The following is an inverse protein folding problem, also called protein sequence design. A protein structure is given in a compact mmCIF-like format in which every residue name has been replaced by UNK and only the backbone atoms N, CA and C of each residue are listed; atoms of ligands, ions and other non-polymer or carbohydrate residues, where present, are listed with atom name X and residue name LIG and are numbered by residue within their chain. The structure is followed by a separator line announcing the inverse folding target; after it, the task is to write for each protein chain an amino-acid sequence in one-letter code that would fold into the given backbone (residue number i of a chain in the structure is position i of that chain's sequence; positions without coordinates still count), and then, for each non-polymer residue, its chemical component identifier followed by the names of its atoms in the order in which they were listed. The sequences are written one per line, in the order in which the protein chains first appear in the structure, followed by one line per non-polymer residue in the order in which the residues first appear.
data_IF_278832680814
#
_entry.id   IF_278832680814
#
_cell.length_a   1.000
_cell.length_b   1.000
_cell.length_c   1.000
_cell.angle_alpha   90.00
_cell.angle_beta   90.00
_cell.angle_gamma   90.00
#
_symmetry.space_group_name_H-M   'P 1'
#
loop_
_entity.id
_entity.type
_entity.pdbx_description
1 polymer ?
#
# COMPACT_ATOMS: atom_id res chain seq x y z
N UNK A 1 25.91 5.60 26.71
CA UNK A 1 24.74 5.29 26.33
C UNK A 1 23.81 6.50 26.94
N UNK A 2 22.82 6.77 25.44
CA UNK A 2 22.02 8.15 26.22
C UNK A 2 20.65 7.63 26.82
N UNK A 3 20.20 8.13 27.34
CA UNK A 3 18.88 7.79 27.84
C UNK A 3 17.56 8.79 27.08
N UNK A 4 16.67 8.44 26.70
CA UNK A 4 15.48 9.25 26.22
C UNK A 4 14.65 9.31 27.50
N UNK A 5 13.91 10.13 28.13
CA UNK A 5 12.77 10.07 28.54
C UNK A 5 11.43 10.08 28.15
N UNK A 6 10.69 9.45 28.32
CA UNK A 6 9.43 8.69 27.27
C UNK A 6 8.02 8.75 28.85
N UNK A 7 8.16 9.55 29.67
CA UNK A 7 7.82 9.46 30.76
C UNK A 7 6.33 9.84 30.36
N UNK A 8 5.03 9.26 30.17
CA UNK A 8 3.61 9.56 29.64
C UNK A 8 3.53 9.55 28.10
N UNK A 9 4.57 8.73 27.24
CA UNK A 9 4.47 9.08 25.86
C UNK A 9 4.71 7.25 25.53
N UNK A 10 4.14 6.81 24.72
CA UNK A 10 4.25 5.55 23.89
C UNK A 10 5.71 5.59 23.05
N UNK A 11 6.04 4.38 22.97
CA UNK A 11 7.29 3.69 22.13
C UNK A 11 6.74 2.81 21.46
N UNK A 12 6.82 2.65 20.09
CA UNK A 12 6.42 1.07 19.05
C UNK A 12 7.49 1.37 18.48
N UNK A 13 7.57 -0.12 17.68
CA UNK A 13 7.97 0.04 16.08
C UNK A 13 7.33 1.21 15.18
N UNK A 14 8.61 1.23 14.24
CA UNK A 14 8.74 1.93 13.41
C UNK A 14 7.57 1.62 12.68
N UNK A 15 6.61 2.08 11.76
CA UNK A 15 5.60 2.26 10.86
C UNK A 15 5.98 1.39 9.63
N UNK A 16 4.83 0.86 8.70
CA UNK A 16 5.45 0.24 7.25
C UNK A 16 4.70 0.62 6.38
N UNK A 17 4.54 0.93 5.52
CA UNK A 17 3.80 1.40 4.71
C UNK A 17 4.13 0.80 3.45
N UNK A 18 3.22 -0.49 2.80
CA UNK A 18 3.52 -1.31 1.21
C UNK A 18 2.84 -1.12 0.50
N UNK A 19 1.87 0.35 0.49
CA UNK A 19 1.32 0.62 -0.52
C UNK A 19 0.83 2.27 -0.23
N UNK A 20 1.83 3.21 -1.20
CA UNK A 20 2.26 4.42 -1.26
C UNK A 20 2.30 4.87 -2.87
N UNK A 21 1.58 5.75 -3.40
CA UNK A 21 2.27 6.79 -4.92
C UNK A 21 2.90 7.67 -4.60
N UNK A 22 2.94 8.49 -3.28
CA UNK A 22 3.34 9.70 -3.20
C UNK A 22 2.96 10.52 -1.82
N UNK A 23 3.40 11.87 -2.07
CA UNK A 23 3.37 12.63 -0.59
C UNK A 23 4.41 14.19 -1.22
N UNK A 24 4.15 15.20 -0.06
CA UNK A 24 4.95 16.40 0.18
C UNK A 24 4.79 17.23 -1.07
N UNK A 25 3.94 16.76 -2.38
CA UNK A 25 3.67 17.67 -3.73
C UNK A 25 4.21 16.95 -4.92
N UNK A 26 4.77 15.34 -4.40
CA UNK A 26 5.57 14.65 -5.06
C UNK A 26 5.05 13.40 -5.62
N UNK A 27 5.38 12.56 -6.82
CA UNK A 27 4.88 11.30 -6.90
C UNK A 27 6.24 10.20 -7.43
N UNK A 28 6.15 9.11 -6.52
CA UNK A 28 7.23 8.09 -7.21
C UNK A 28 7.80 7.92 -8.34
N UNK A 29 6.63 8.66 -9.50
CA UNK A 29 6.83 8.15 -10.71
C UNK A 29 6.67 9.38 -11.48
N UNK A 30 7.70 10.38 -10.65
CA UNK A 30 7.60 12.22 -11.56
C UNK A 30 9.10 12.10 -12.39
N UNK A 31 9.93 11.24 -12.58
CA UNK A 31 10.83 10.64 -13.66
C UNK A 31 12.24 11.68 -12.76
N UNK A 32 12.48 11.55 -11.18
CA UNK A 32 13.35 11.93 -11.11
C UNK A 32 13.57 11.31 -9.35
N UNK A 33 15.22 11.35 -9.19
CA UNK A 33 15.56 10.57 -7.64
C UNK A 33 14.47 11.79 -6.32
N UNK A 34 14.97 13.22 -6.61
CA UNK A 34 14.65 14.04 -5.69
C UNK A 34 12.86 13.99 -5.32
N UNK A 35 11.83 13.66 -6.14
CA UNK A 35 10.77 13.65 -6.19
C UNK A 35 10.45 12.36 -5.40
N UNK A 36 11.21 11.25 -5.36
CA UNK A 36 11.18 9.39 -4.82
C UNK A 36 11.69 10.30 -3.25
N UNK A 37 12.41 11.03 -3.25
CA UNK A 37 13.52 11.44 -1.56
C UNK A 37 12.05 12.14 -1.08
N UNK A 38 11.54 13.06 -1.88
CA UNK A 38 10.81 14.21 -1.01
C UNK A 38 9.66 13.39 -0.45
N UNK A 39 8.81 12.81 -1.65
CA UNK A 39 7.69 11.84 -1.44
C UNK A 39 8.27 10.96 0.39
N UNK A 40 9.20 9.82 0.79
CA UNK A 40 9.38 9.04 1.14
C UNK A 40 9.74 10.21 2.36
N UNK A 41 10.58 10.92 2.23
CA UNK A 41 11.03 11.54 3.58
C UNK A 41 9.53 12.81 4.36
N UNK A 42 8.32 13.03 3.58
CA UNK A 42 7.10 13.24 3.82
C UNK A 42 6.61 12.26 4.99
N UNK A 43 6.60 10.91 4.44
CA UNK A 43 6.01 9.75 5.53
C UNK A 43 7.02 9.66 6.41
N UNK A 44 8.24 9.87 6.82
CA UNK A 44 9.68 9.41 7.79
C UNK A 44 8.94 10.24 8.60
N UNK A 45 8.40 11.83 8.33
CA UNK A 45 7.78 12.53 9.22
C UNK A 45 6.11 12.13 10.27
N UNK A 46 6.08 11.54 9.28
CA UNK A 46 4.49 10.81 9.94
C UNK A 46 4.64 9.62 10.44
N UNK A 47 5.75 8.81 11.10
CA UNK A 47 6.30 7.24 11.41
C UNK A 47 6.66 6.50 10.48
N UNK A 48 6.61 6.63 9.47
CA UNK A 48 6.85 5.75 8.31
C UNK A 48 8.19 5.21 7.71
N UNK A 49 9.09 4.20 9.31
CA UNK A 49 10.55 4.21 8.62
C UNK A 49 11.09 3.16 7.88
N UNK A 50 9.45 2.44 7.41
CA UNK A 50 10.09 1.49 6.04
C UNK A 50 8.93 1.87 5.20
N UNK A 51 9.29 1.81 3.79
CA UNK A 51 7.99 2.13 2.40
C UNK A 51 8.43 1.45 1.54
N UNK A 52 7.05 1.08 1.13
CA UNK A 52 7.63 0.38 -0.21
C UNK A 52 6.68 1.44 -1.78
N UNK A 53 7.33 2.54 -2.39
CA UNK A 53 6.98 3.54 -3.61
C UNK A 53 6.36 2.30 -4.05
N UNK A 54 5.01 2.99 -4.74
CA UNK A 54 4.13 2.36 -5.15
C UNK A 54 4.03 2.41 -6.89
N UNK A 55 4.07 2.23 -7.85
CA UNK A 55 3.47 2.68 -8.74
C UNK A 55 2.37 2.79 -9.80
N UNK A 56 1.72 3.63 -10.20
CA UNK A 56 0.32 3.22 -11.42
C UNK A 56 0.54 2.44 -12.29
N UNK A 57 -0.78 2.15 -12.95
CA UNK A 57 -0.60 1.73 -14.40
C UNK A 57 0.04 3.17 -15.26
N UNK A 58 0.77 1.97 -16.32
CA UNK A 58 1.69 3.63 -17.11
C UNK A 58 2.87 2.63 -18.28
N UNK A 59 2.83 3.29 -19.50
CA UNK A 59 4.05 2.78 -20.18
C UNK A 59 5.10 1.77 -19.41
N UNK A 60 5.67 1.18 -20.27
CA UNK A 60 6.97 0.46 -20.16
C UNK A 60 8.18 1.02 -19.95
N UNK A 61 8.22 2.40 -20.67
CA UNK A 61 9.43 3.40 -20.62
C UNK A 61 8.97 4.37 -19.40
N UNK A 62 7.73 4.76 -18.77
CA UNK A 62 7.77 5.30 -17.19
C UNK A 62 7.83 4.39 -16.07
N UNK A 63 7.65 3.47 -16.44
CA UNK A 63 7.49 2.35 -15.15
C UNK A 63 9.70 2.36 -15.20
N UNK A 64 9.81 1.67 -16.48
CA UNK A 64 11.24 1.70 -16.04
C UNK A 64 12.24 2.68 -15.86
N UNK A 65 11.72 4.10 -15.81
CA UNK A 65 12.47 5.55 -15.71
C UNK A 65 12.47 5.64 -13.98
N UNK A 66 11.09 4.88 -13.58
CA UNK A 66 11.00 4.88 -12.03
C UNK A 66 11.37 3.91 -11.27
N UNK A 67 11.55 2.91 -11.77
CA UNK A 67 12.28 1.25 -11.44
C UNK A 67 13.99 2.15 -11.68
N UNK A 68 14.78 2.56 -12.26
CA UNK A 68 15.89 3.10 -12.53
C UNK A 68 15.99 4.55 -11.50
N UNK A 69 15.39 5.00 -11.33
CA UNK A 69 15.37 5.69 -9.92
C UNK A 69 15.32 5.44 -8.54
N UNK A 70 13.92 4.37 -8.49
CA UNK A 70 14.29 4.19 -7.67
C UNK A 70 15.42 3.27 -6.96
N UNK A 71 16.29 2.46 -8.06
CA UNK A 71 17.38 1.69 -7.65
C UNK A 71 18.48 3.03 -7.42
N UNK A 72 18.91 3.88 -7.65
CA UNK A 72 19.22 5.00 -7.16
C UNK A 72 18.84 5.81 -5.50
N UNK A 73 17.72 5.62 -5.57
CA UNK A 73 17.27 6.85 -4.14
C UNK A 73 17.22 5.46 -3.10
N UNK A 74 17.36 4.25 -3.32
CA UNK A 74 17.61 3.30 -2.41
C UNK A 74 18.66 3.45 -1.63
N UNK A 75 19.82 3.95 -2.43
CA UNK A 75 20.67 4.30 -1.86
C UNK A 75 21.56 5.54 -0.85
N UNK A 76 20.24 6.26 -0.68
CA UNK A 76 20.07 7.63 -0.19
C UNK A 76 19.20 6.90 1.59
N UNK A 77 20.23 6.88 2.19
CA UNK A 77 19.95 6.27 3.70
C UNK A 77 19.77 7.79 4.64
N UNK A 78 20.91 8.94 4.19
CA UNK A 78 21.01 9.85 5.44
C UNK A 78 19.05 10.21 5.65
N UNK A 79 19.09 10.50 6.96
CA UNK A 79 17.40 11.13 7.13
C UNK A 79 16.07 10.59 6.59
N UNK A 80 16.36 9.42 5.78
CA UNK A 80 15.22 8.52 5.08
C UNK A 80 14.66 7.59 5.50
N UNK A 81 13.59 7.04 5.03
CA UNK A 81 13.13 5.47 5.65
C UNK A 81 13.75 4.42 4.94
N UNK A 82 13.79 3.26 5.23
CA UNK A 82 14.23 2.48 4.41
C UNK A 82 13.37 2.07 3.15
N UNK A 83 13.89 2.17 1.72
CA UNK A 83 13.05 1.98 1.07
C UNK A 83 13.39 0.50 0.05
N UNK A 84 12.49 -0.17 0.83
CA UNK A 84 12.30 -1.36 0.92
C UNK A 84 12.22 -2.40 -0.09
N UNK A 85 11.62 -2.12 -1.13
CA UNK A 85 11.36 -2.73 -2.42
C UNK A 85 10.36 -1.79 -2.93
N UNK A 86 9.60 -2.49 -4.10
CA UNK A 86 8.36 -1.85 -4.92
C UNK A 86 7.05 -2.02 -5.29
N UNK A 87 5.97 -1.95 -5.11
CA UNK A 87 4.94 -2.34 -5.34
C UNK A 87 4.60 -1.96 -6.40
N UNK A 88 4.16 -2.88 -7.24
CA UNK A 88 3.63 -2.50 -8.72
C UNK A 88 2.51 -2.36 -8.88
N UNK A 89 1.48 -1.80 -9.09
CA UNK A 89 0.00 -1.21 -9.00
C UNK A 89 -0.18 -1.49 -10.78
N UNK A 90 -0.75 -2.73 -10.92
CA UNK A 90 -1.53 -2.88 -12.14
C UNK A 90 0.18 -3.26 -13.59
N UNK A 91 0.27 -3.07 -14.33
CA UNK A 91 -1.05 -2.63 -15.20
C UNK A 91 -2.53 -3.54 -15.98
N UNK A 92 -1.98 -4.47 -14.86
CA UNK A 92 -2.76 -5.93 -15.20
C UNK A 92 -3.77 -5.49 -14.38
N UNK A 93 -5.19 -4.93 -14.81
CA UNK A 93 -6.33 -4.83 -13.67
C UNK A 93 -7.55 -5.27 -15.12
N UNK A 94 -8.44 -5.29 -14.25
CA UNK A 94 -9.89 -5.08 -14.74
C UNK A 94 -10.50 -3.75 -15.41
N UNK A 95 -10.85 -3.84 -16.79
CA UNK A 95 -11.18 -2.11 -17.10
C UNK A 95 -12.47 -1.51 -16.26
N UNK A 96 -13.54 -2.73 -16.03
CA UNK A 96 -14.15 -2.36 -15.21
C UNK A 96 -14.15 -1.68 -13.93
N UNK A 97 -13.11 -2.21 -13.19
CA UNK A 97 -12.78 -1.89 -12.11
C UNK A 97 -11.55 -0.85 -11.61
N UNK A 98 -10.57 -0.08 -12.35
CA UNK A 98 -9.84 0.26 -12.92
C UNK A 98 -9.64 1.27 -11.88
N UNK A 99 -10.89 1.76 -11.97
CA UNK A 99 -10.73 3.32 -10.15
C UNK A 99 -10.00 4.47 -11.03
N UNK A 100 -9.39 4.77 -10.21
CA UNK A 100 -8.69 6.29 -10.67
C UNK A 100 -7.45 5.83 -11.81
N UNK A 101 -7.32 4.88 -12.08
CA UNK A 101 -6.25 4.27 -13.25
C UNK A 101 -6.48 4.42 -14.59
N UNK A 102 -5.18 4.76 -15.17
CA UNK A 102 -5.63 5.06 -16.47
C UNK A 102 -5.80 4.09 -17.57
N UNK A 103 -6.65 4.31 -17.84
CA UNK A 103 -7.60 2.65 -19.06
C UNK A 103 -6.44 2.81 -20.22
N UNK A 104 -5.89 3.72 -20.86
CA UNK A 104 -5.04 3.57 -22.10
C UNK A 104 -3.57 2.56 -21.69
N UNK A 105 -2.98 2.50 -20.63
CA UNK A 105 -2.10 1.24 -20.14
C UNK A 105 -2.81 0.14 -19.69
N UNK A 106 -3.98 -0.05 -19.49
CA UNK A 106 -4.18 -1.53 -18.51
C UNK A 106 -4.03 -2.13 -19.86
N UNK A 107 -3.66 -3.51 -19.49
CA UNK A 107 -3.48 -4.58 -20.43
C UNK A 107 -3.60 -6.51 -19.73
N UNK A 108 -3.90 -6.93 -20.34
CA UNK A 108 -3.71 -8.00 -20.23
C UNK A 108 -2.28 -8.69 -19.59
N UNK A 109 -2.25 -9.68 -18.89
CA UNK A 109 -0.05 -10.13 -18.64
C UNK A 109 -0.25 -11.37 -19.54
N UNK A 110 1.26 -11.05 -20.51
CA UNK A 110 1.55 -12.09 -21.20
C UNK A 110 3.34 -11.84 -20.44
N UNK A 111 3.57 -13.43 -20.38
CA UNK A 111 5.08 -14.17 -19.78
C UNK A 111 6.15 -13.01 -20.43
N UNK A 112 6.18 -12.89 -21.68
CA UNK A 112 6.94 -11.81 -22.15
C UNK A 112 7.07 -10.92 -21.20
N UNK A 113 6.13 -9.89 -21.48
CA UNK A 113 5.99 -8.27 -21.23
C UNK A 113 6.29 -8.70 -19.26
N UNK A 114 5.73 -9.59 -18.23
CA UNK A 114 5.95 -9.37 -17.01
C UNK A 114 7.13 -9.86 -16.95
N UNK A 115 7.62 -10.45 -17.39
CA UNK A 115 9.07 -11.32 -16.89
C UNK A 115 10.38 -10.42 -17.37
N UNK A 116 9.75 -9.28 -18.63
CA UNK A 116 11.03 -8.10 -18.87
C UNK A 116 11.02 -7.23 -18.15
N UNK A 117 9.47 -6.80 -17.84
CA UNK A 117 9.42 -6.16 -16.23
C UNK A 117 10.63 -6.29 -14.97
N UNK A 118 9.82 -7.58 -14.86
CA UNK A 118 10.43 -8.12 -13.71
C UNK A 118 12.21 -8.17 -13.85
N UNK A 119 13.22 -8.98 -14.66
CA UNK A 119 13.81 -9.13 -15.23
C UNK A 119 14.89 -7.52 -14.82
N UNK A 120 14.33 -6.79 -15.67
CA UNK A 120 14.55 -4.98 -15.69
C UNK A 120 14.81 -4.35 -14.41
N UNK A 121 13.78 -5.01 -13.50
CA UNK A 121 13.75 -4.81 -12.13
C UNK A 121 15.11 -4.86 -11.09
N UNK A 122 15.36 -5.99 -11.61
CA UNK A 122 16.48 -6.75 -11.21
C UNK A 122 16.81 -6.91 -9.15
N UNK A 123 15.71 -7.59 -9.02
CA UNK A 123 15.29 -7.74 -7.62
C UNK A 123 14.19 -6.86 -6.75
N UNK A 124 14.35 -5.53 -7.29
CA UNK A 124 13.36 -4.41 -6.86
C UNK A 124 11.86 -4.60 -6.61
N UNK A 125 11.16 -5.34 -7.01
CA UNK A 125 10.20 -5.54 -6.93
C UNK A 125 9.50 -7.21 -5.99
N UNK A 126 8.90 -6.49 -4.86
CA UNK A 126 8.47 -6.91 -3.46
C UNK A 126 7.37 -7.22 -4.01
N UNK A 127 6.69 -6.59 -4.68
CA UNK A 127 4.93 -6.80 -4.65
C UNK A 127 4.20 -6.82 -5.83
N UNK A 128 3.42 -7.18 -6.73
CA UNK A 128 2.82 -6.83 -7.49
C UNK A 128 0.91 -7.17 -7.80
N UNK A 129 0.37 -6.01 -7.53
CA UNK A 129 -1.51 -6.35 -7.53
C UNK A 129 -1.41 -6.33 -9.11
N UNK A 130 -2.17 -7.13 -9.54
CA UNK A 130 -3.12 -8.15 -10.71
C UNK A 130 -4.55 -8.41 -10.32
N UNK A 131 -5.60 -8.20 -11.60
CA UNK A 131 -6.72 -8.83 -11.34
C UNK A 131 -6.51 -10.69 -12.05
N UNK A 132 -7.09 -11.20 -11.05
CA UNK A 132 -6.39 -12.77 -11.42
C UNK A 132 -7.69 -13.37 -12.59
N UNK A 133 -8.41 -12.48 -12.89
CA UNK A 133 -9.51 -13.13 -13.56
C UNK A 133 -8.98 -13.15 -15.16
N UNK A 134 -7.68 -11.99 -15.47
CA UNK A 134 -7.06 -11.93 -16.92
C UNK A 134 -6.78 -13.23 -17.27
N UNK A 135 -6.36 -13.05 -18.66
CA UNK A 135 -5.55 -14.28 -19.13
C UNK A 135 -4.24 -13.92 -18.83
N UNK A 136 -3.76 -15.03 -18.31
CA UNK A 136 -2.11 -15.21 -18.39
C UNK A 136 -1.95 -14.88 -16.98
N UNK A 137 -2.90 -14.25 -15.42
CA UNK A 137 -2.84 -13.94 -14.75
C UNK A 137 -1.99 -15.43 -13.84
N UNK A 138 -3.02 -16.07 -13.80
CA UNK A 138 -2.63 -17.43 -13.01
C UNK A 138 -1.26 -18.11 -13.38
N UNK A 139 -1.06 -17.76 -14.23
CA UNK A 139 0.57 -17.92 -15.23
C UNK A 139 1.33 -17.29 -13.91
N UNK A 140 0.85 -16.02 -14.14
CA UNK A 140 1.99 -14.75 -13.73
C UNK A 140 2.15 -15.73 -12.11
N UNK A 141 0.92 -15.20 -11.63
CA UNK A 141 1.24 -15.80 -10.03
C UNK A 141 1.96 -16.76 -10.02
N UNK A 142 1.89 -18.46 -10.99
CA UNK A 142 2.79 -19.46 -10.67
C UNK A 142 4.41 -18.86 -10.93
N UNK A 143 4.30 -18.22 -11.24
CA UNK A 143 6.12 -17.80 -11.75
C UNK A 143 6.48 -16.36 -10.70
N UNK A 144 5.84 -15.45 -10.86
CA UNK A 144 6.46 -14.69 -10.07
C UNK A 144 6.43 -14.66 -8.42
N UNK A 145 5.18 -15.85 -7.80
CA UNK A 145 5.29 -16.25 -6.26
C UNK A 145 6.45 -16.95 -5.72
N UNK A 146 7.17 -17.61 -6.71
CA UNK A 146 8.19 -19.26 -6.80
C UNK A 146 9.38 -17.67 -6.74
N UNK A 147 9.47 -16.47 -7.52
CA UNK A 147 10.68 -15.88 -7.48
C UNK A 147 10.32 -14.76 -5.97
N UNK A 148 9.33 -15.03 -5.57
CA UNK A 148 9.65 -14.43 -4.16
C UNK A 148 8.49 -13.48 -3.85
N UNK A 149 7.82 -12.47 -5.24
CA UNK A 149 7.11 -11.94 -5.64
C UNK A 149 5.67 -11.17 -4.66
N UNK A 150 5.47 -11.28 -4.03
CA UNK A 150 4.42 -10.85 -3.21
C UNK A 150 2.89 -10.40 -4.44
N UNK A 151 2.26 -11.55 -4.91
CA UNK A 151 1.30 -11.31 -5.66
C UNK A 151 0.21 -11.39 -4.74
N UNK A 152 -0.82 -10.18 -5.36
CA UNK A 152 -1.86 -9.29 -4.69
C UNK A 152 -3.22 -9.26 -5.80
N UNK A 153 -4.00 -9.41 -5.36
CA UNK A 153 -5.28 -9.42 -6.14
C UNK A 153 -6.29 -7.57 -5.97
N UNK A 154 -5.88 -7.05 -6.79
CA UNK A 154 -6.16 -5.51 -7.02
C UNK A 154 -6.85 -5.24 -8.18
N UNK A 155 -7.96 -4.14 -8.15
CA UNK A 155 -8.51 -3.57 -9.30
C UNK A 155 -9.51 -4.51 -10.53
N UNK A 156 -10.02 -5.29 -9.63
CA UNK A 156 -10.64 -6.88 -10.44
C UNK A 156 -11.93 -6.50 -10.33
N UNK A 157 -12.73 -7.50 -11.13
CA UNK A 157 -13.99 -8.07 -11.34
C UNK A 157 -14.18 -9.65 -11.08
N UNK A 158 -12.72 -10.28 -10.37
CA UNK A 158 -13.00 -11.74 -10.27
C UNK A 158 -14.55 -11.96 -9.36
N UNK A 159 -14.54 -13.17 -9.46
CA UNK A 159 -15.79 -14.20 -8.19
C UNK A 159 -14.81 -15.04 -7.56
N UNK A 160 -15.92 -15.15 -6.41
CA UNK A 160 -14.94 -15.77 -5.47
C UNK A 160 -14.52 -17.32 -5.72
N UNK A 161 -14.90 -17.66 -6.99
CA UNK A 161 -14.18 -19.21 -7.60
C UNK A 161 -12.73 -18.58 -7.94
N UNK A 162 -12.78 -17.50 -9.03
CA UNK A 162 -11.73 -17.18 -9.81
C UNK A 162 -10.77 -16.52 -8.64
N UNK A 163 -10.66 -16.37 -7.46
CA UNK A 163 -9.81 -16.31 -6.21
C UNK A 163 -9.51 -17.12 -5.53
N UNK A 164 -10.79 -18.17 -5.66
CA UNK A 164 -10.16 -19.22 -4.89
C UNK A 164 -9.16 -20.20 -5.86
N UNK A 165 -9.19 -19.58 -7.65
CA UNK A 165 -8.36 -20.36 -8.47
C UNK A 165 -7.11 -19.43 -7.76
N UNK A 166 -6.66 -18.53 -8.03
CA UNK A 166 -5.96 -17.68 -8.09
C UNK A 166 -4.24 -18.13 -6.54
N UNK A 167 -5.71 -18.43 -5.34
CA UNK A 167 -4.85 -18.30 -4.17
C UNK A 167 -3.82 -19.99 -4.59
N UNK A 168 -4.68 -20.72 -5.57
CA UNK A 168 -3.64 -22.22 -5.40
C UNK A 168 -2.65 -21.68 -6.94
N UNK A 169 -2.58 -20.26 -7.61
CA UNK A 169 -1.59 -20.05 -8.21
C UNK A 169 -0.63 -18.90 -7.47
N UNK A 170 -0.42 -18.85 -6.58
CA UNK A 170 0.85 -18.16 -5.09
C UNK A 170 -0.56 -16.70 -4.95
N UNK A 171 -1.29 -16.02 -5.67
CA UNK A 171 -2.12 -14.89 -4.74
C UNK A 171 -2.40 -15.22 -3.34
N UNK A 172 -1.84 -14.32 -2.01
CA UNK A 172 -2.34 -14.52 -1.04
C UNK A 172 -2.00 -13.36 -0.14
N UNK A 173 -3.17 -12.31 -1.43
CA UNK A 173 -3.20 -11.04 -0.49
C UNK A 173 -4.33 -9.96 -0.96
N UNK A 174 -5.08 -9.38 -0.86
CA UNK A 174 -6.07 -8.24 -1.17
C UNK A 174 -5.74 -6.71 -1.08
N UNK A 175 -5.09 -6.40 -2.34
CA UNK A 175 -5.11 -4.75 -2.31
C UNK A 175 -6.36 -3.98 -2.06
N UNK A 176 -6.03 -2.94 -0.90
CA UNK A 176 -6.80 -1.46 -0.33
C UNK A 176 -8.53 -2.54 -0.75
N UNK A 177 -8.83 -3.35 0.40
CA UNK A 177 -9.60 -3.88 0.18
C UNK A 177 -10.84 -3.20 0.40
N UNK A 178 -11.84 -3.54 -0.17
CA UNK A 178 -13.42 -2.99 -0.68
C UNK A 178 -12.93 -1.59 -1.54
N UNK A 179 -11.87 -1.24 -1.99
CA UNK A 179 -11.97 -0.38 -3.44
C UNK A 179 -11.47 -1.18 -4.34
N UNK A 180 -11.85 -0.70 -5.42
CA UNK A 180 -11.64 -2.01 -7.12
C UNK A 180 -12.16 -3.16 -7.05
N UNK A 181 -12.92 -3.76 -6.26
CA UNK A 181 -13.15 -5.20 -6.11
C UNK A 181 -14.75 -5.57 -6.51
N UNK A 182 -14.74 -6.58 -7.05
CA UNK A 182 -16.24 -6.92 -7.34
C UNK A 182 -16.79 -7.32 -5.89
N UNK A 183 -18.34 -7.72 -5.81
CA UNK A 183 -18.80 -7.64 -4.56
C UNK A 183 -19.74 -8.81 -4.96
N UNK A 184 -20.96 -9.20 -3.63
CA UNK A 184 -22.24 -10.42 -4.22
C UNK A 184 -23.22 -9.52 -5.58
N UNK A 185 -23.05 -10.14 -6.39
CA UNK A 185 -24.21 -9.62 -7.36
C UNK A 185 -25.19 -11.24 -8.05
N UNK A 186 -26.26 -11.03 -8.44
CA UNK A 186 -26.92 -11.90 -9.02
C UNK A 186 -27.02 -12.09 -10.70
N UNK A 187 -26.93 -13.30 -10.61
CA UNK A 187 -26.81 -13.91 -12.07
C UNK A 187 -28.13 -15.07 -12.07
N UNK A 188 -28.72 -14.84 -12.94
CA UNK A 188 -29.99 -15.74 -13.35
C UNK A 188 -30.59 -16.27 -11.76
N UNK A 189 -30.65 -15.22 -10.82
CA UNK A 189 -31.43 -15.46 -9.59
C UNK A 189 -30.66 -15.98 -8.51
N UNK A 190 -29.45 -16.32 -8.77
CA UNK A 190 -28.45 -17.03 -8.09
C UNK A 190 -27.82 -15.74 -7.59
N UNK A 191 -27.38 -16.21 -5.98
CA UNK A 191 -25.67 -15.06 -5.66
C UNK A 191 -24.44 -15.87 -6.48
N UNK A 192 -24.01 -15.00 -6.11
CA UNK A 192 -22.35 -14.49 -7.04
C UNK A 192 -21.31 -13.72 -6.02
N UNK A 193 -20.67 -14.91 -5.26
CA UNK A 193 -19.90 -13.96 -4.30
C UNK A 193 -18.57 -13.21 -5.59
N UNK A 194 -17.99 -12.19 -5.17
CA UNK A 194 -17.22 -11.56 -5.29
C UNK A 194 -15.71 -11.64 -4.55
N UNK A 195 -15.26 -10.66 -4.91
CA UNK A 195 -13.39 -10.29 -3.96
C UNK A 195 -13.62 -10.75 -2.96
N UNK A 196 -14.79 -9.26 -2.56
CA UNK A 196 -15.15 -8.73 -0.84
C UNK A 196 -15.19 -10.00 -0.15
N UNK A 197 -16.22 -11.29 -0.43
CA UNK A 197 -16.62 -12.09 0.25
C UNK A 197 -15.94 -13.35 0.41
N UNK A 198 -14.85 -13.23 -0.68
CA UNK A 198 -13.37 -14.02 -0.92
C UNK A 198 -12.54 -13.94 0.47
N UNK A 199 -12.05 -12.67 0.47
CA UNK A 199 -11.45 -12.00 1.64
C UNK A 199 -12.05 -12.48 3.04
N UNK A 200 -12.69 -12.47 3.17
CA UNK A 200 -13.75 -13.20 4.42
C UNK A 200 -13.63 -14.60 4.31
N UNK A 201 -13.97 -15.31 3.28
CA UNK A 201 -14.23 -16.40 3.58
C UNK A 201 -12.77 -17.51 3.56
N UNK A 202 -11.96 -16.81 2.76
CA UNK A 202 -10.09 -17.93 2.64
C UNK A 202 -9.51 -17.26 3.81
N UNK A 203 -9.34 -18.00 5.02
CA UNK A 203 -8.06 -17.47 5.58
C UNK A 203 -6.62 -17.42 5.16
N UNK A 204 -6.42 -18.04 4.14
CA UNK A 204 -5.16 -18.01 3.49
C UNK A 204 -5.17 -16.63 3.09
N UNK A 205 -5.75 -15.67 2.51
CA UNK A 205 -5.69 -14.56 2.06
C UNK A 205 -5.54 -13.81 3.21
N UNK A 206 -4.56 -12.47 3.36
CA UNK A 206 -4.71 -11.27 3.75
C UNK A 206 -5.26 -9.48 3.22
N UNK A 207 -5.42 -9.16 3.97
CA UNK A 207 -5.82 -7.68 3.55
C UNK A 207 -5.03 -6.49 3.76
N UNK A 208 -5.23 -5.40 2.91
CA UNK A 208 -4.52 -4.18 3.51
C UNK A 208 -5.88 -3.22 3.58
N UNK A 209 -6.12 -2.14 4.09
CA UNK A 209 -7.23 -1.18 4.38
C UNK A 209 -6.49 -0.15 4.48
N UNK A 210 -7.29 1.07 3.99
CA UNK A 210 -6.93 2.15 3.98
C UNK A 210 -7.96 2.65 4.86
N UNK A 211 -7.74 2.98 6.42
CA UNK A 211 -7.74 3.31 7.38
C UNK A 211 -7.72 4.86 7.42
N UNK A 212 -8.25 5.45 6.40
CA UNK A 212 -8.22 7.66 6.31
C UNK A 212 -9.74 7.85 7.23
N UNK A 213 -10.48 6.45 7.19
CA UNK A 213 -12.02 7.76 7.96
C UNK A 213 -13.07 7.87 6.45
N UNK A 214 -12.63 7.70 5.49
CA UNK A 214 -13.11 8.47 4.34
C UNK A 214 -13.52 6.50 2.94
N UNK A 215 -12.44 6.34 2.76
CA UNK A 215 -12.23 5.19 2.17
C UNK A 215 -13.18 4.14 2.87
N UNK A 216 -12.83 3.84 3.83
CA UNK A 216 -13.48 2.85 5.20
C UNK A 216 -14.13 3.87 6.25
N UNK A 217 -15.42 4.05 6.20
CA UNK A 217 -15.86 4.42 7.04
C UNK A 217 -16.23 3.61 8.70
N UNK A 218 -16.21 4.39 9.71
CA UNK A 218 -15.76 3.51 10.92
C UNK A 218 -16.18 2.55 11.65
N UNK A 219 -18.00 2.14 11.10
CA UNK A 219 -18.60 1.11 10.94
C UNK A 219 -18.26 0.09 10.35
N UNK A 220 -17.37 0.82 9.03
CA UNK A 220 -17.04 -0.55 8.21
C UNK A 220 -15.81 -0.86 8.21
N UNK A 221 -14.76 0.05 9.06
CA UNK A 221 -13.59 -0.41 9.74
C UNK A 221 -13.76 -1.55 10.90
N UNK A 222 -14.79 -0.92 11.48
CA UNK A 222 -15.50 -1.91 12.69
C UNK A 222 -15.82 -3.85 12.09
N UNK A 223 -16.53 -3.36 11.13
CA UNK A 223 -16.66 -5.18 10.66
C UNK A 223 -15.70 -5.93 9.71
N UNK A 224 -14.86 -5.04 9.36
CA UNK A 224 -13.39 -5.80 8.82
C UNK A 224 -13.16 -6.43 10.23
N UNK A 225 -12.58 -5.60 11.15
CA UNK A 225 -11.56 -6.19 12.08
C UNK A 225 -12.77 -6.39 12.80
N UNK A 226 -14.08 -6.89 13.06
CA UNK A 226 -15.02 -8.62 13.74
C UNK A 226 -14.70 -9.69 12.51
N UNK A 227 -14.68 -9.46 11.02
CA UNK A 227 -15.19 -10.61 10.39
C UNK A 227 -13.64 -11.20 9.92
N UNK A 228 -12.57 -10.40 10.27
CA UNK A 228 -10.96 -11.07 9.47
C UNK A 228 -10.33 -11.21 10.59
N UNK A 229 -9.08 -11.81 10.41
CA UNK A 229 -8.51 -12.13 11.20
C UNK A 229 -7.37 -10.97 11.70
N UNK A 230 -7.53 -10.11 12.68
CA UNK A 230 -6.68 -9.27 12.70
C UNK A 230 -4.75 -9.19 12.87
N UNK A 231 -4.51 -10.33 12.12
CA UNK A 231 -3.26 -10.52 11.95
C UNK A 231 -3.03 -10.70 10.47
N UNK A 232 -3.73 -11.01 9.55
CA UNK A 232 -4.25 -10.98 8.06
C UNK A 232 -4.60 -9.33 7.89
N UNK A 233 -4.62 -8.62 8.77
CA UNK A 233 -5.01 -7.02 8.20
C UNK A 233 -3.80 -6.36 8.22
N UNK A 234 -3.44 -5.75 7.44
CA UNK A 234 -2.34 -4.45 7.29
C UNK A 234 -2.80 -3.14 7.05
N UNK A 235 -2.79 -2.33 7.26
CA UNK A 235 -3.22 -0.67 7.12
C UNK A 235 -1.93 -0.30 6.52
N UNK A 236 -2.59 0.58 5.06
CA UNK A 236 -1.79 1.54 4.39
C UNK A 236 -2.23 2.75 4.17
N UNK A 237 -1.54 3.78 3.45
CA UNK A 237 -1.69 4.78 2.82
C UNK A 237 -2.66 5.12 1.75
N UNK A 238 -2.27 4.09 1.25
CA UNK A 238 -2.56 4.68 -0.58
C UNK A 238 -2.71 6.00 -0.99
N UNK A 239 -1.75 6.90 -0.36
CA UNK A 239 -1.36 8.27 -0.46
C UNK A 239 -0.72 8.16 -1.83
N UNK A 240 -1.35 9.45 -2.16
CA UNK A 240 -0.47 10.46 -3.63
C UNK A 240 -0.06 11.72 -3.01
N UNK A 241 0.76 12.20 -3.82
CA UNK A 241 1.21 13.46 -4.24
C UNK A 241 0.78 14.79 -3.32
N UNK A 242 -0.74 14.28 -3.24
CA UNK A 242 -1.51 15.63 -2.41
C UNK A 242 -1.53 15.65 -0.79
N UNK A 243 -0.95 14.27 -0.36
CA UNK A 243 -0.33 14.15 1.54
C UNK A 243 0.51 15.27 1.48
N UNK A 244 0.00 16.13 2.53
CA UNK A 244 0.99 17.37 3.08
C UNK A 244 0.91 18.51 2.14
N UNK A 245 -0.01 18.23 1.06
CA UNK A 245 0.14 19.27 0.22
C UNK A 245 -1.17 20.74 0.34
N UNK A 246 -2.25 20.38 1.04
CA UNK A 246 -3.70 20.84 1.59
C UNK A 246 -4.18 20.78 0.36
N UNK A 247 -5.74 21.28 0.63
CA UNK A 247 -6.47 21.55 -0.26
C UNK A 247 -6.69 22.14 -1.63
N UNK A 248 -7.23 21.45 -2.88
CA UNK A 248 -7.25 22.10 -3.98
C UNK A 248 -7.38 20.94 -5.18
N UNK A 249 -6.83 21.26 -6.50
CA UNK A 249 -6.15 20.81 -7.74
C UNK A 249 -5.39 19.92 -7.41
N UNK A 250 -4.80 19.14 -7.71
CA UNK A 250 -3.77 17.86 -7.80
C UNK A 250 -3.59 17.22 -8.99
N UNK A 251 -2.68 16.40 -9.05
CA UNK A 251 -2.24 15.06 -10.08
C UNK A 251 -2.06 13.80 -9.91
N UNK A 252 -2.81 13.04 -9.96
CA UNK A 252 -2.56 11.34 -9.69
C UNK A 252 -1.57 10.82 -10.32
N UNK A 253 -0.24 9.96 -9.95
CA UNK A 253 0.63 10.22 -10.78
C UNK A 253 1.87 10.84 -11.30
N UNK A 254 2.46 10.47 -12.47
CA UNK A 254 3.44 11.63 -12.72
C UNK A 254 2.54 12.58 -13.44
N UNK A 255 3.81 13.69 -13.30
CA UNK A 255 3.56 14.91 -13.65
C UNK A 255 3.32 15.37 -15.20
N UNK A 256 4.01 14.10 -15.90
CA UNK A 256 3.49 14.25 -17.30
C UNK A 256 2.30 13.39 -18.11
N UNK A 257 2.03 12.15 -17.42
CA UNK A 257 0.62 11.55 -17.72
C UNK A 257 -0.32 11.64 -16.69
N UNK A 258 0.06 11.79 -15.50
CA UNK A 258 -0.87 11.81 -14.78
C UNK A 258 -2.40 12.50 -14.91
N UNK A 259 -3.44 12.30 -13.99
CA UNK A 259 -4.80 12.74 -14.25
C UNK A 259 -5.34 13.74 -12.56
N UNK A 260 -5.68 14.68 -13.48
CA UNK A 260 -6.04 15.88 -12.81
C UNK A 260 -7.02 15.23 -11.42
N UNK A 261 -6.77 15.85 -10.04
CA UNK A 261 -7.77 15.18 -9.30
C UNK A 261 -8.16 16.48 -7.90
N UNK A 262 -8.89 15.92 -7.44
CA UNK A 262 -9.49 17.54 -6.21
C UNK A 262 -9.28 16.91 -4.89
N UNK A 263 -8.48 17.76 -4.12
CA UNK A 263 -8.37 17.19 -2.68
C UNK A 263 -9.31 18.41 -1.55
N UNK A 264 -10.48 17.12 -1.35
CA UNK A 264 -11.35 18.28 -0.68
C UNK A 264 -11.46 17.37 0.64
N UNK A 265 -12.42 17.89 1.70
CA UNK A 265 -12.73 17.11 2.88
C UNK A 265 -11.62 15.87 3.54
N UNK A 266 -10.61 16.47 2.78
CA UNK A 266 -9.34 15.65 3.44
C UNK A 266 -9.19 14.09 2.75
N UNK A 267 -9.69 14.17 1.38
CA UNK A 267 -9.35 12.95 1.18
C UNK A 267 -9.14 13.89 -0.81
N UNK A 268 -8.17 12.45 -1.61
CA UNK A 268 -8.44 12.85 -3.13
C UNK A 268 -9.31 12.34 -3.73
N UNK A 269 -10.33 12.98 -5.06
CA UNK A 269 -11.02 12.84 -5.80
C UNK A 269 -10.82 12.88 -7.07
N UNK A 270 -11.94 12.06 -8.18
CA UNK A 270 -11.89 12.46 -9.56
C UNK A 270 -12.55 13.46 -9.56
N UNK A 271 -12.77 14.37 -10.96
CA UNK A 271 -13.19 15.81 -10.88
C UNK A 271 -14.84 15.24 -10.60
N UNK A 272 -14.94 14.93 -11.37
CA UNK A 272 -16.53 14.52 -11.76
C UNK A 272 -16.97 13.71 -10.45
N UNK A 273 -16.07 13.51 -9.40
CA UNK A 273 -16.09 12.72 -8.22
C UNK A 273 -17.09 11.42 -8.33
N UNK A 274 -16.71 10.46 -8.53
CA UNK A 274 -17.35 9.48 -9.03
C UNK A 274 -16.46 8.60 -8.03
N UNK A 275 -15.18 8.49 -7.98
CA UNK A 275 -14.45 7.49 -7.52
C UNK A 275 -13.25 8.36 -6.84
N UNK A 276 -12.84 8.32 -5.42
CA UNK A 276 -11.31 8.21 -4.63
C UNK A 276 -10.08 8.09 -5.65
N UNK A 277 -9.03 8.64 -5.46
CA UNK A 277 -8.17 8.63 -6.24
C UNK A 277 -7.00 8.94 -5.35
N UNK A 278 -6.96 7.47 -4.87
CA UNK A 278 -5.79 7.06 -3.64
C UNK A 278 -6.30 8.29 -2.62
N UNK A 279 -5.22 8.06 -1.50
CA UNK A 279 -5.78 9.30 -0.73
C UNK A 279 -4.62 10.54 -0.35
N UNK A 280 -4.90 11.32 0.85
CA UNK A 280 -3.99 12.22 1.42
C UNK A 280 -3.59 11.29 3.09
N UNK A 281 -3.84 10.36 3.43
CA UNK A 281 -3.36 10.05 4.43
C UNK A 281 -2.20 9.88 4.48
N UNK A 282 -1.89 9.30 6.48
CA UNK A 282 -0.10 9.62 6.70
C UNK A 282 -0.21 8.28 7.53
N UNK A 283 0.61 7.54 8.08
CA UNK A 283 0.36 6.41 8.71
C UNK A 283 0.27 6.23 10.17
N UNK A 284 0.45 7.83 10.56
CA UNK A 284 0.08 7.98 11.71
C UNK A 284 -1.18 8.41 11.74
N UNK A 285 -2.00 8.91 10.70
CA UNK A 285 -3.40 8.96 10.71
C UNK A 285 -4.35 7.71 10.29
N UNK A 286 -3.69 6.97 9.38
CA UNK A 286 -3.96 5.68 9.47
C UNK A 286 -4.25 5.21 11.02
N UNK A 287 -3.28 5.10 11.57
CA UNK A 287 -3.31 4.32 13.04
C UNK A 287 -4.31 4.93 13.88
N UNK A 288 -4.29 6.36 13.78
CA UNK A 288 -4.98 6.79 15.05
C UNK A 288 -6.26 6.95 14.34
N UNK A 289 -7.22 6.89 13.49
CA UNK A 289 -8.14 6.40 12.74
C UNK A 289 -8.78 4.96 13.49
N UNK A 290 -8.02 4.55 13.32
CA UNK A 290 -8.54 2.63 13.75
C UNK A 290 -8.46 2.47 15.04
N UNK A 291 -7.55 3.03 15.84
CA UNK A 291 -7.27 3.42 17.22
C UNK A 291 -8.63 4.43 17.93
N UNK A 292 -8.95 5.34 17.33
CA UNK A 292 -9.95 6.46 18.28
C UNK A 292 -11.47 5.91 17.43
N UNK A 293 -11.42 5.70 16.11
CA UNK A 293 -13.10 5.52 15.88
C UNK A 293 -13.08 4.32 15.11
N UNK A 294 -12.52 2.64 15.00
CA UNK A 294 -12.90 2.08 14.42
C UNK A 294 -13.08 0.76 16.02
N UNK A 295 -12.77 1.32 17.33
CA UNK A 295 -12.37 0.90 18.64
C UNK A 295 -11.64 0.01 18.61
N UNK A 296 -10.27 -0.28 17.94
CA UNK A 296 -9.16 -1.01 18.38
C UNK A 296 -8.49 -0.97 19.21
N UNK A 297 -7.87 -1.35 20.05
CA UNK A 297 -6.41 -0.80 20.85
C UNK A 297 -5.58 -0.33 20.09
N UNK A 298 -4.71 0.31 20.38
CA UNK A 298 -3.85 1.01 20.14
C UNK A 298 -2.36 -0.05 19.29
N UNK A 299 -2.52 -1.24 20.62
CA UNK A 299 -1.34 -2.00 20.45
C UNK A 299 -1.87 -2.55 18.48
N UNK A 300 -2.86 -3.04 18.98
CA UNK A 300 -3.02 -3.52 17.32
C UNK A 300 -3.44 -2.64 16.16
N UNK A 301 -3.57 -1.30 16.58
CA UNK A 301 -3.32 -0.76 15.31
C UNK A 301 -1.69 -0.44 14.89
N UNK A 302 -1.43 -0.12 15.51
CA UNK A 302 0.15 -0.85 15.69
C UNK A 302 1.12 -1.97 15.10
N UNK A 303 0.43 -2.64 15.42
CA UNK A 303 0.61 -3.93 14.96
C UNK A 303 0.23 -3.87 13.52
N UNK A 304 -1.16 -3.93 13.13
CA UNK A 304 -1.59 -3.62 11.70
C UNK A 304 -0.32 -2.80 10.65
N UNK A 305 0.28 -1.99 11.70
CA UNK A 305 0.91 -0.82 10.56
C UNK A 305 2.49 -0.90 10.95
N UNK A 306 2.88 -1.67 11.34
CA UNK A 306 4.09 -2.34 11.49
C UNK A 306 4.66 -3.83 11.52
N UNK A 307 4.66 -4.63 12.34
CA UNK A 307 4.58 -6.71 12.39
C UNK A 307 3.38 -7.19 11.35
N UNK A 308 2.26 -6.71 10.88
CA UNK A 308 1.72 -7.26 10.21
C UNK A 308 2.15 -7.32 8.67
N UNK A 309 2.61 -6.22 8.11
CA UNK A 309 2.80 -6.16 7.17
C UNK A 309 4.71 -6.28 6.97
N UNK A 310 5.16 -6.05 7.96
CA UNK A 310 6.58 -6.73 8.23
C UNK A 310 6.63 -8.24 7.87
N UNK A 311 5.65 -8.94 8.40
CA UNK A 311 5.38 -10.86 8.15
C UNK A 311 4.82 -10.66 6.50
N UNK A 312 4.26 -10.00 6.04
CA UNK A 312 3.55 -9.72 4.93
C UNK A 312 4.54 -10.08 3.62
N UNK A 313 5.94 -8.71 3.70
CA UNK A 313 6.94 -8.50 3.02
C UNK A 313 8.07 -9.66 3.46
N UNK A 314 7.79 -10.45 4.35
CA UNK A 314 9.36 -11.05 4.99
C UNK A 314 10.33 -10.76 5.28
N UNK A 315 9.84 -9.46 6.22
CA UNK A 315 11.12 -8.96 6.32
C UNK A 315 10.74 -8.85 8.15
N UNK A 316 10.17 -9.71 9.12
CA UNK A 316 9.90 -9.56 10.38
C UNK A 316 10.98 -10.39 11.22
N UNK A 317 11.85 -10.85 10.17
CA UNK A 317 13.42 -10.99 11.07
C UNK A 317 13.94 -9.93 11.45
N UNK A 318 13.97 -8.43 10.57
CA UNK A 318 14.33 -7.33 11.08
C UNK A 318 13.90 -6.25 11.18
N UNK A 319 12.59 -6.21 11.04
CA UNK A 319 11.25 -5.28 11.30
C UNK A 319 10.66 -5.43 11.94
N UNK A 320 9.38 -4.42 12.17
CA UNK A 320 8.07 -4.40 12.99
C UNK A 320 7.89 -4.87 14.07
N UNK A 321 8.56 -5.01 14.98
CA UNK A 321 8.81 -5.12 16.33
C UNK A 321 9.75 -4.33 17.11
N UNK A 322 9.87 -4.28 18.56
CA UNK A 322 11.08 -3.92 18.98
C UNK A 322 11.61 -5.43 19.83
N UNK A 323 12.59 -5.76 19.27
CA UNK A 323 12.98 -7.12 20.10
C UNK A 323 14.98 -7.28 19.41
N UNK A 324 15.13 -7.90 20.26
CA UNK A 324 17.29 -8.24 20.28
C UNK A 324 17.33 -8.41 18.98
N UNK A 325 18.38 -7.77 18.30
CA UNK A 325 18.52 -8.28 16.87
C UNK A 325 18.06 -8.00 15.77
N UNK A 326 17.19 -7.02 15.76
CA UNK A 326 16.28 -6.45 15.18
C UNK A 326 16.58 -4.60 15.02
N UNK A 327 16.44 -4.02 13.40
CA UNK A 327 16.70 -2.58 13.26
C UNK A 327 16.22 -2.07 14.71
N UNK A 328 16.83 -0.77 15.15
CA UNK A 328 16.27 0.11 15.77
C UNK A 328 15.27 1.08 14.94
N UNK A 329 14.39 0.64 14.77
CA UNK A 329 13.35 1.55 13.83
C UNK A 329 12.22 1.55 15.35
N UNK A 330 12.21 2.92 15.84
CA UNK A 330 11.39 3.23 16.65
C UNK A 330 10.53 4.76 16.87
N UNK A 331 9.34 4.44 17.31
CA UNK A 331 8.92 6.14 17.21
C UNK A 331 8.26 6.35 18.36
N UNK A 332 8.20 7.19 19.41
CA UNK A 332 7.75 7.96 20.45
C UNK A 332 6.64 8.49 19.80
N UNK A 333 5.49 8.43 19.98
CA UNK A 333 3.93 9.90 20.29
C UNK A 333 3.15 9.12 21.70
N UNK A 334 1.90 10.49 21.25
CA UNK A 334 1.75 10.47 22.56
C UNK A 334 0.17 9.64 22.14
N UNK A 335 -1.50 9.69 23.06
CA UNK A 335 -2.04 9.18 23.32
C UNK A 335 -2.55 9.55 21.66
N UNK A 336 -2.79 10.75 21.31
CA UNK A 336 -3.77 10.66 19.68
C UNK A 336 -2.90 10.43 18.67
N UNK A 337 -1.63 9.37 18.68
CA UNK A 337 -0.64 9.26 17.92
C UNK A 337 0.22 10.35 16.81
N UNK A 338 0.75 11.83 18.16
CA UNK A 338 1.53 12.68 17.13
C UNK A 338 3.09 12.18 17.20
N UNK A 339 3.62 11.86 16.50
CA UNK A 339 4.85 11.40 16.55
C UNK A 339 5.88 12.72 16.36
N UNK A 340 6.40 12.62 17.85
CA UNK A 340 7.42 13.42 18.69
C UNK A 340 8.89 12.94 18.73
N UNK A 341 9.24 11.87 18.40
CA UNK A 341 10.78 11.61 18.18
C UNK A 341 10.43 10.43 17.07
N UNK A 342 11.55 9.94 16.27
CA UNK A 342 11.76 9.18 14.92
C UNK A 342 12.76 8.87 14.94
N UNK A 343 13.07 7.10 15.03
CA UNK A 343 14.48 6.38 14.90
C UNK A 343 14.51 5.35 13.59
N UNK A 344 15.74 5.87 12.90
CA UNK A 344 15.97 4.94 12.15
C UNK A 344 16.91 4.32 11.90
N UNK A 345 17.33 2.94 12.42
CA UNK A 345 18.39 1.87 11.99
C UNK A 345 19.54 2.44 13.59
N UNK A 346 18.70 3.09 14.31
CA UNK A 346 19.11 3.21 15.66
C UNK A 346 19.05 4.90 16.12
N UNK A 347 19.43 5.94 14.61
CA UNK A 347 19.66 7.03 14.19
C UNK A 347 18.25 8.31 14.75
N UNK A 348 18.12 8.83 15.10
CA UNK A 348 17.17 9.85 15.58
C UNK A 348 17.57 10.53 14.30
N UNK A 349 16.05 11.23 13.74
CA UNK A 349 15.75 11.64 12.46
C UNK A 349 15.62 13.39 13.04
N UNK A 350 16.13 13.91 12.36
CA UNK A 350 16.20 15.84 12.50
C UNK A 350 15.05 16.51 11.78
#
# INVERSE_FOLDING_TARGET
PSTIDCTGLYVSPGFIDTHTHGGGGCDFMDGDVESILTAARLHLHHGTTTIFPTTLTSSNEDLFLCIDNFKKARGITENMPHLAGMHLEGPYFSPTEKGAQNEDYIRTPSPEDYMHIYEYADGCISRWSVAPELSGAMEMGDRLSKLGVLMSIGHTAATCDDVKEAIQHGYTHLTHFYSGMSTITRKNGYRILGVIEAGYLFDELSVEIISDGMHLPPDLLKMILKCKDNNKISLITDSMRGAGAGEGKSILGSLKEGQEVIIEDGIAKMPDRTCFAGSVCTTDRCVRTLYKLAGTSLENAVRMMSLNPAKLMKIDDHKGSIAAGKDADLLVFDDDVNIKQIFVGGKEIK
#
